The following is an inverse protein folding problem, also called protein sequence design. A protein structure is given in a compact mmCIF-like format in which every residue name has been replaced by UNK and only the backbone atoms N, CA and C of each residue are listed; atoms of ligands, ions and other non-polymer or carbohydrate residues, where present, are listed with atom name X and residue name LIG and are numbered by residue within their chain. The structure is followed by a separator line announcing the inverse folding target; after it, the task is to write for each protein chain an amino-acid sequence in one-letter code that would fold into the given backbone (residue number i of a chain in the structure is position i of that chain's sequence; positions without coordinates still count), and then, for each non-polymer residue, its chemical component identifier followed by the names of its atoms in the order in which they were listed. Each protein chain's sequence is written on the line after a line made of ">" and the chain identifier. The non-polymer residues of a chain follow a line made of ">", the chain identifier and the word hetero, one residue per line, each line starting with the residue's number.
data_IF_588566920205
#
_entry.id   IF_588566920205
#
_cell.length_a   1.000
_cell.length_b   1.000
_cell.length_c   1.000
_cell.angle_alpha   90.00
_cell.angle_beta   90.00
_cell.angle_gamma   90.00
#
_symmetry.space_group_name_H-M   'P 1'
#
loop_
_entity.id
_entity.type
_entity.pdbx_description
1 polymer ?
#
# COMPACT_ATOMS: atom_id res chain seq x y z
N UNK A 1 19.54 -9.07 1.00
CA UNK A 1 19.19 -8.82 0.20
C UNK A 1 17.50 -8.59 0.74
N UNK A 2 17.08 -7.52 -0.13
CA UNK A 2 15.95 -6.60 0.63
C UNK A 2 14.52 -7.37 0.10
N UNK A 3 13.77 -7.72 1.20
CA UNK A 3 12.35 -7.68 1.15
C UNK A 3 11.61 -6.88 0.11
N UNK A 4 11.18 -7.33 -0.64
CA UNK A 4 9.89 -6.82 -1.47
C UNK A 4 8.89 -6.24 -1.32
N UNK A 5 7.80 -5.49 -0.12
CA UNK A 5 6.65 -5.61 0.01
C UNK A 5 5.73 -4.61 -1.06
N UNK A 6 4.07 -4.61 -0.77
CA UNK A 6 3.34 -4.04 -1.46
C UNK A 6 1.89 -3.66 -0.71
N UNK A 7 1.34 -2.83 -0.77
CA UNK A 7 0.33 -2.36 0.30
C UNK A 7 -0.88 -1.82 -1.16
N UNK A 8 -1.57 -2.95 -1.12
CA UNK A 8 -2.78 -2.55 -2.84
C UNK A 8 -4.12 -1.78 -1.42
N UNK A 9 -4.20 -0.46 -1.92
CA UNK A 9 -5.24 0.43 -1.50
C UNK A 9 -6.28 1.08 -2.71
N UNK A 10 -6.86 1.58 -1.38
CA UNK A 10 -8.24 2.35 -2.66
C UNK A 10 -8.69 3.88 -1.72
N UNK A 11 -9.17 4.41 -2.20
CA UNK A 11 -9.78 5.70 -1.84
C UNK A 11 -11.05 5.18 -0.84
N UNK A 12 -11.03 5.88 0.39
CA UNK A 12 -11.62 5.24 1.40
C UNK A 12 -11.13 4.14 2.72
N UNK A 13 -9.75 4.11 2.51
CA UNK A 13 -8.92 3.11 3.09
C UNK A 13 -9.24 3.22 4.89
N UNK A 14 -9.00 2.07 5.79
CA UNK A 14 -8.93 2.22 7.00
C UNK A 14 -7.56 2.82 7.66
N UNK A 15 -7.30 4.25 7.76
CA UNK A 15 -6.30 5.24 7.89
C UNK A 15 -5.65 4.09 8.72
N UNK A 16 -5.61 3.57 9.53
CA UNK A 16 -4.09 2.49 10.19
C UNK A 16 -4.09 1.79 9.72
N UNK A 17 -5.24 0.86 9.01
CA UNK A 17 -5.06 0.07 8.43
C UNK A 17 -3.34 0.15 7.17
N UNK A 18 -3.29 1.18 6.71
CA UNK A 18 -1.97 1.19 5.58
C UNK A 18 -1.19 1.79 6.38
N UNK A 19 -1.47 2.57 7.55
CA UNK A 19 -0.22 3.69 8.64
C UNK A 19 0.50 2.92 9.05
N UNK A 20 -0.03 2.12 9.79
CA UNK A 20 0.48 1.09 10.61
C UNK A 20 1.39 -0.19 9.92
N UNK A 21 1.13 -0.16 8.98
CA UNK A 21 1.87 -1.79 8.42
C UNK A 21 3.18 -0.49 7.25
N UNK A 22 2.89 0.24 6.97
CA UNK A 22 3.96 1.00 5.99
C UNK A 22 5.06 1.31 6.81
N UNK A 23 4.85 1.71 8.02
CA UNK A 23 6.10 2.39 8.89
C UNK A 23 6.54 1.39 9.24
N UNK A 24 6.14 0.04 9.81
CA UNK A 24 5.92 -0.78 10.44
C UNK A 24 7.32 -1.72 9.59
N UNK A 25 6.95 -1.83 8.02
CA UNK A 25 7.46 -2.45 7.58
C UNK A 25 9.07 -1.61 7.07
N UNK A 26 8.43 -0.22 6.89
CA UNK A 26 9.86 0.69 6.98
C UNK A 26 10.85 0.35 7.66
N UNK A 27 10.49 0.38 8.96
CA UNK A 27 11.29 -0.02 9.84
C UNK A 27 12.24 -1.18 9.68
N UNK A 28 11.70 -2.10 9.04
CA UNK A 28 12.53 -3.33 9.09
C UNK A 28 13.53 -3.02 7.49
N UNK A 29 13.42 -2.14 7.09
CA UNK A 29 14.53 -1.77 6.04
C UNK A 29 13.62 -2.16 4.76
N UNK A 30 12.27 -2.86 4.52
CA UNK A 30 12.03 -3.28 3.43
C UNK A 30 11.73 -2.46 2.62
N UNK A 31 11.74 -2.55 1.07
CA UNK A 31 10.74 -1.95 0.34
C UNK A 31 9.42 -2.03 0.08
N UNK A 32 8.91 -1.05 -0.05
CA UNK A 32 7.53 -0.83 0.42
C UNK A 32 6.75 0.08 -0.67
N UNK A 33 6.10 -0.76 -1.51
CA UNK A 33 5.21 -0.06 -3.09
C UNK A 33 3.49 0.15 -2.29
N UNK A 34 3.39 1.46 -2.53
CA UNK A 34 1.71 1.87 -2.39
C UNK A 34 1.34 1.49 -3.81
N UNK A 35 0.01 0.58 -3.88
CA UNK A 35 -0.19 0.51 -5.41
C UNK A 35 -2.28 1.13 -4.95
N UNK A 36 -2.05 1.71 -6.09
CA UNK A 36 -3.75 1.98 -6.41
C UNK A 36 -4.36 1.59 -7.51
N UNK A 37 -5.07 1.64 -8.15
CA UNK A 37 -5.81 1.48 -9.43
C UNK A 37 -5.48 1.76 -10.24
N UNK A 38 -4.77 3.10 -10.07
CA UNK A 38 -4.59 4.36 -11.71
C UNK A 38 -3.08 4.92 -11.17
N UNK A 39 -2.58 4.42 -10.32
CA UNK A 39 -0.86 4.90 -9.60
C UNK A 39 -1.53 6.53 -9.03
N UNK A 40 -2.81 6.69 -9.04
CA UNK A 40 -2.85 8.08 -8.08
C UNK A 40 -3.31 7.85 -6.41
N UNK A 41 -2.96 9.01 -5.75
CA UNK A 41 -2.76 9.12 -4.32
C UNK A 41 -3.98 9.00 -3.87
N UNK A 42 -4.69 8.19 -3.05
CA UNK A 42 -5.74 8.33 -2.43
C UNK A 42 -5.85 8.81 -0.99
N UNK A 43 -6.63 8.89 -0.28
CA UNK A 43 -6.86 9.03 1.06
C UNK A 43 -7.72 8.08 1.74
N UNK A 44 -7.83 8.12 3.02
CA UNK A 44 -7.95 7.17 3.66
C UNK A 44 -9.18 7.58 4.34
N UNK A 45 -10.51 6.97 4.87
CA UNK A 45 -11.66 7.90 5.43
C UNK A 45 -11.80 8.97 6.42
N UNK A 46 -10.63 9.25 7.12
CA UNK A 46 -9.98 10.05 7.89
C UNK A 46 -9.49 10.92 7.31
N UNK A 47 -9.06 11.31 6.12
CA UNK A 47 -7.91 12.25 4.83
C UNK A 47 -6.47 11.63 5.18
N UNK A 48 -6.40 11.06 5.27
CA UNK A 48 -4.72 10.51 5.88
C UNK A 48 -4.83 10.65 3.96
N UNK A 49 -3.02 10.55 3.58
CA UNK A 49 -2.95 10.42 2.33
C UNK A 49 -2.25 9.09 2.15
N UNK A 50 -2.27 8.26 1.09
CA UNK A 50 -1.60 7.55 0.83
C UNK A 50 -1.02 7.85 -0.65
N UNK A 51 0.41 7.73 -0.91
CA UNK A 51 0.92 8.37 -1.89
C UNK A 51 1.61 6.92 -2.70
N UNK A 52 0.86 6.77 -3.72
CA UNK A 52 0.94 5.96 -4.79
C UNK A 52 2.16 5.84 -4.99
N UNK A 53 3.18 4.63 -5.46
CA UNK A 53 4.16 4.20 -6.16
C UNK A 53 3.90 3.57 -7.30
N UNK A 54 3.14 2.75 -7.83
CA UNK A 54 2.80 2.05 -8.74
C UNK A 54 1.17 1.94 -8.56
N UNK A 55 0.66 1.74 -9.83
CA UNK A 55 -0.77 1.36 -10.03
C UNK A 55 -0.52 0.11 -10.07
N UNK A 56 -1.82 -1.00 -9.89
CA UNK A 56 -2.19 -2.00 -9.64
C UNK A 56 -2.07 -3.16 -11.11
N UNK A 57 -2.22 -2.00 -11.88
CA UNK A 57 -2.27 -3.48 -13.42
C UNK A 57 -0.55 -3.10 -13.49
N UNK A 58 0.34 -3.09 -12.90
CA UNK A 58 1.51 -2.92 -13.19
C UNK A 58 2.04 -3.71 -11.89
N UNK A 59 1.32 -4.08 -11.13
CA UNK A 59 2.07 -5.03 -10.45
C UNK A 59 2.47 -6.58 -11.12
N UNK A 60 3.52 -7.27 -10.19
CA UNK A 60 3.79 -8.72 -11.13
C UNK A 60 3.81 -9.41 -9.29
N UNK A 61 3.12 -10.24 -9.47
CA UNK A 61 3.36 -10.78 -7.80
C UNK A 61 4.74 -11.61 -7.52
N UNK A 62 5.30 -12.20 -8.72
CA UNK A 62 6.72 -12.50 -8.43
C UNK A 62 7.32 -11.39 -8.05
N UNK A 63 7.34 -10.16 -7.86
CA UNK A 63 8.66 -8.95 -7.24
C UNK A 63 8.20 -9.15 -6.32
N UNK A 64 7.31 -9.30 -5.29
CA UNK A 64 6.60 -9.14 -4.10
C UNK A 64 7.08 -10.57 -3.10
N UNK A 65 7.48 -10.12 -2.01
CA UNK A 65 7.53 -11.51 -1.09
C UNK A 65 5.98 -11.13 0.01
N UNK A 66 5.41 -10.15 -0.41
CA UNK A 66 4.28 -9.85 0.55
C UNK A 66 3.74 -9.00 0.23
N UNK A 67 2.26 -9.06 -0.03
CA UNK A 67 0.97 -8.02 -0.24
C UNK A 67 0.28 -8.26 1.04
N UNK A 68 -0.28 -6.75 1.31
CA UNK A 68 -0.95 -6.44 2.03
C UNK A 68 -2.43 -5.79 1.56
N UNK A 69 -3.74 -6.14 2.34
CA UNK A 69 -4.62 -5.92 1.81
C UNK A 69 -5.42 -5.06 2.70
N UNK A 70 -5.46 -3.69 3.24
CA UNK A 70 -5.64 -2.75 4.40
C UNK A 70 -7.49 -3.11 4.16
N UNK A 71 -7.95 -3.31 5.17
CA UNK A 71 -9.73 -3.08 4.95
C UNK A 71 -10.18 -1.35 4.76
N UNK A 72 -11.30 -0.79 4.33
CA UNK A 72 -12.16 0.01 4.06
C UNK A 72 -13.36 0.18 3.22
N UNK A 73 -13.70 1.33 2.66
CA UNK A 73 -14.22 1.54 1.85
C UNK A 73 -14.66 0.39 0.45
N UNK A 74 -13.74 0.75 0.19
CA UNK A 74 -13.11 -0.06 -1.29
C UNK A 74 -12.56 -1.22 -1.41
N UNK A 75 -12.44 -1.88 -0.30
CA UNK A 75 -12.11 -2.69 -0.17
C UNK A 75 -12.21 -4.47 -0.48
#
# INVERSE_FOLDING_TARGET
>A
MAIRTVIITAPGFQDEEVIYPYYRLLEEQYHVDIATKDGSDVFGKFGVPARATISTPELRAEDYDAVILPGGFEA
#
